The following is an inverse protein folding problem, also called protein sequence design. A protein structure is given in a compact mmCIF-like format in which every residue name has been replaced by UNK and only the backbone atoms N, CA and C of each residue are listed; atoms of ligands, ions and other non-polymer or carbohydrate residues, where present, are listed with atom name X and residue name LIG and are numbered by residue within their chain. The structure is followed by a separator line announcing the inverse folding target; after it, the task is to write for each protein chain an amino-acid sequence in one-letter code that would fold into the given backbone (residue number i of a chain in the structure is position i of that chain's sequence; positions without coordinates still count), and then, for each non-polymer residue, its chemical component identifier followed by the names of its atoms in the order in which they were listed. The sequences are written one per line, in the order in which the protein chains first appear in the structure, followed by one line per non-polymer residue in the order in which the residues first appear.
data_IF_037697420932
#
_entry.id   IF_037697420932
#
_cell.length_a   1.000
_cell.length_b   1.000
_cell.length_c   1.000
_cell.angle_alpha   90.00
_cell.angle_beta   90.00
_cell.angle_gamma   90.00
#
_symmetry.space_group_name_H-M   'P 1'
#
loop_
_entity.id
_entity.type
_entity.pdbx_description
1 polymer ?
#
# COMPACT_ATOMS: atom_id res chain seq x y z
N UNK A 1 32.39 -23.28 2.17
CA UNK A 1 32.09 -23.83 3.58
C UNK A 1 32.60 -22.23 5.03
N UNK A 2 33.73 -21.97 4.24
CA UNK A 2 34.45 -20.39 5.16
C UNK A 2 33.71 -19.29 5.29
N UNK A 3 32.69 -19.53 4.28
CA UNK A 3 31.61 -18.02 3.79
C UNK A 3 30.55 -18.15 4.50
N UNK A 4 30.30 -19.38 4.63
CA UNK A 4 28.94 -19.75 5.74
C UNK A 4 29.39 -19.69 7.11
N UNK A 5 30.29 -20.11 7.63
CA UNK A 5 30.85 -20.00 9.02
C UNK A 5 31.23 -18.54 9.41
N UNK A 6 31.78 -17.81 8.28
CA UNK A 6 31.92 -16.21 8.47
C UNK A 6 31.01 -15.63 8.80
N UNK A 7 29.78 -15.59 7.80
CA UNK A 7 28.88 -15.22 8.55
C UNK A 7 27.43 -15.37 9.26
N UNK A 8 27.97 -16.36 10.16
CA UNK A 8 27.56 -16.69 11.32
C UNK A 8 27.95 -16.88 12.44
N UNK A 9 29.62 -16.30 12.13
CA UNK A 9 30.33 -16.15 13.07
C UNK A 9 30.57 -14.32 13.63
N UNK A 10 29.88 -13.86 12.09
CA UNK A 10 29.83 -12.36 12.56
C UNK A 10 28.50 -12.31 13.11
N UNK A 11 27.36 -13.03 13.16
CA UNK A 11 26.32 -13.19 13.67
C UNK A 11 26.26 -13.28 15.48
N UNK A 12 27.14 -14.12 15.28
CA UNK A 12 27.33 -14.76 16.70
C UNK A 12 28.11 -14.30 17.57
N UNK A 13 29.06 -13.34 17.26
CA UNK A 13 30.37 -12.68 17.76
C UNK A 13 30.12 -11.13 17.36
N UNK A 14 29.31 -10.71 16.90
CA UNK A 14 28.34 -9.45 17.51
C UNK A 14 28.30 -9.22 18.57
N UNK A 15 29.12 -8.50 18.99
CA UNK A 15 29.16 -8.23 20.70
C UNK A 15 27.84 -7.34 20.80
N UNK A 16 27.05 -8.18 21.93
CA UNK A 16 25.61 -7.51 22.26
C UNK A 16 25.40 -5.83 21.88
N UNK A 17 25.41 -5.35 21.08
CA UNK A 17 25.67 -4.06 21.44
C UNK A 17 25.19 -2.99 22.41
N UNK A 18 25.63 -2.93 22.76
CA UNK A 18 25.30 -2.11 24.53
C UNK A 18 25.61 -0.73 24.59
N UNK A 19 25.34 0.10 22.91
CA UNK A 19 25.18 1.27 22.99
C UNK A 19 23.13 1.39 23.59
N UNK A 20 23.00 2.46 24.46
CA UNK A 20 22.15 2.93 24.28
C UNK A 20 21.58 3.26 23.26
N UNK A 21 20.30 2.57 22.61
CA UNK A 21 19.52 2.92 21.70
C UNK A 21 18.90 4.28 22.26
N UNK A 22 19.23 5.54 22.25
CA UNK A 22 18.09 6.31 21.69
C UNK A 22 17.39 6.43 20.45
N UNK A 23 16.53 5.99 20.46
CA UNK A 23 15.31 5.46 19.33
C UNK A 23 15.40 7.41 19.34
N UNK A 24 15.93 8.20 18.78
CA UNK A 24 15.60 9.64 18.15
C UNK A 24 14.08 9.12 18.17
N UNK A 25 13.09 10.54 18.18
CA UNK A 25 11.98 10.48 18.19
C UNK A 25 11.80 10.43 16.30
N UNK A 26 11.08 9.81 16.14
CA UNK A 26 10.78 9.43 14.58
C UNK A 26 10.37 10.60 13.77
N UNK A 27 11.07 10.81 12.42
CA UNK A 27 11.19 11.95 11.81
C UNK A 27 9.80 12.85 11.35
N UNK A 28 8.65 11.42 12.24
CA UNK A 28 7.83 12.00 11.35
C UNK A 28 6.20 12.24 12.18
N UNK A 29 6.63 12.32 13.35
CA UNK A 29 5.84 12.81 14.71
C UNK A 29 5.08 14.11 13.99
N UNK A 30 4.01 14.02 14.34
CA UNK A 30 2.78 15.32 14.15
C UNK A 30 3.09 15.67 12.43
N UNK A 31 3.15 14.45 11.67
CA UNK A 31 3.00 14.64 9.91
C UNK A 31 1.87 13.88 9.41
N UNK A 32 1.34 14.69 8.00
CA UNK A 32 0.68 13.68 7.71
C UNK A 32 1.39 12.58 6.84
N UNK A 33 0.68 11.64 7.42
CA UNK A 33 1.57 10.35 6.94
C UNK A 33 0.60 9.53 6.02
N UNK A 34 1.22 9.04 4.50
CA UNK A 34 0.09 8.55 3.61
C UNK A 34 0.93 7.19 3.30
N UNK A 35 0.41 5.86 3.04
CA UNK A 35 0.38 4.49 2.92
C UNK A 35 -0.14 4.50 1.20
N UNK A 36 0.70 4.31 0.44
CA UNK A 36 0.05 3.82 -0.92
C UNK A 36 1.14 2.37 -1.14
N UNK A 37 0.06 1.47 -1.15
CA UNK A 37 0.05 0.48 -1.01
C UNK A 37 -1.02 -0.43 -2.34
N UNK A 38 -0.78 -1.75 -3.48
CA UNK A 38 -1.23 -2.46 -4.00
C UNK A 38 -2.67 -3.28 -3.00
N UNK A 39 -2.14 -4.19 -2.66
CA UNK A 39 -3.62 -4.82 -1.34
C UNK A 39 -3.81 -4.03 -0.45
N UNK A 40 -4.77 -5.24 0.34
CA UNK A 40 -5.38 -4.85 2.05
C UNK A 40 -4.72 -5.86 2.86
N UNK A 41 -3.20 -5.86 2.80
CA UNK A 41 -2.07 -6.46 3.77
C UNK A 41 -0.54 -6.38 3.84
N UNK A 42 -0.38 -5.55 2.17
CA UNK A 42 0.55 -4.60 2.22
C UNK A 42 1.09 -3.78 3.32
N UNK A 43 -0.22 -3.05 3.53
CA UNK A 43 0.31 -1.96 4.42
C UNK A 43 0.56 -2.82 5.89
N UNK A 44 0.07 -3.46 6.29
CA UNK A 44 0.47 -3.96 7.15
C UNK A 44 2.02 -4.42 7.51
N UNK A 45 2.18 -5.53 6.56
CA UNK A 45 3.42 -5.76 6.06
C UNK A 45 4.55 -4.61 5.95
N UNK A 46 4.41 -3.38 5.60
CA UNK A 46 5.25 -1.85 4.94
C UNK A 46 5.62 -1.75 6.61
N UNK A 47 4.32 -1.32 7.21
CA UNK A 47 4.16 -0.06 8.33
C UNK A 47 3.67 -0.91 9.59
N UNK A 48 2.84 -1.79 9.46
CA UNK A 48 2.01 -2.33 10.75
C UNK A 48 2.56 -1.75 11.94
N UNK A 49 3.55 -2.34 12.31
CA UNK A 49 4.47 -1.91 13.15
C UNK A 49 4.53 -0.99 13.96
N UNK A 50 4.60 0.07 12.81
CA UNK A 50 4.80 1.38 13.35
C UNK A 50 3.53 2.48 12.69
N UNK A 51 2.74 2.26 12.73
CA UNK A 51 1.24 2.93 12.71
C UNK A 51 0.46 3.36 14.05
N UNK A 52 0.77 2.68 15.20
CA UNK A 52 -0.14 3.01 15.76
C UNK A 52 1.13 4.06 16.69
N UNK A 53 2.44 3.98 16.96
CA UNK A 53 3.48 4.64 17.45
C UNK A 53 3.08 6.78 16.63
N UNK A 54 3.05 6.33 15.34
CA UNK A 54 2.80 7.63 14.88
C UNK A 54 1.48 8.34 15.17
N UNK A 55 0.65 7.29 15.30
CA UNK A 55 -0.84 8.11 15.76
C UNK A 55 -0.86 8.60 17.25
N UNK A 56 0.22 7.93 18.09
CA UNK A 56 0.13 8.09 19.16
C UNK A 56 0.79 9.45 19.28
N UNK A 57 1.41 9.71 18.51
CA UNK A 57 2.11 10.92 18.28
C UNK A 57 1.88 12.44 17.51
N UNK A 58 0.85 12.08 17.67
CA UNK A 58 0.06 13.23 16.37
C UNK A 58 -0.42 13.32 15.28
N UNK A 59 0.36 12.36 14.33
CA UNK A 59 0.31 11.83 13.31
C UNK A 59 -1.03 11.84 12.39
N UNK A 60 -1.51 12.28 11.42
CA UNK A 60 -2.52 12.21 10.96
C UNK A 60 -2.20 11.18 9.80
N UNK A 61 -2.98 9.55 9.62
CA UNK A 61 -3.03 8.67 8.75
C UNK A 61 -3.69 8.58 7.85
N UNK A 62 -3.17 8.49 6.19
CA UNK A 62 -3.82 8.42 5.05
C UNK A 62 -3.52 6.98 4.39
N UNK A 63 -4.62 6.02 3.79
CA UNK A 63 -4.09 4.85 3.55
C UNK A 63 -5.00 4.35 2.59
N UNK A 64 -3.99 4.46 1.12
CA UNK A 64 -4.20 4.58 -0.16
C UNK A 64 -3.67 3.43 -0.67
N UNK A 65 -5.08 2.15 -1.26
CA UNK A 65 -5.27 0.67 -1.90
C UNK A 65 -5.28 0.89 -3.22
N UNK A 66 -4.46 0.82 -4.07
CA UNK A 66 -4.60 0.86 -5.67
C UNK A 66 -5.37 -0.31 -6.33
N UNK A 67 -5.19 -1.66 -5.55
CA UNK A 67 -5.69 -2.62 -5.97
C UNK A 67 -7.35 -2.82 -5.36
N UNK A 68 -8.37 -3.57 -5.62
CA UNK A 68 -9.87 -3.87 -4.92
C UNK A 68 -9.22 -5.62 -3.94
N UNK A 69 -8.02 -5.94 -4.56
CA UNK A 69 -7.60 -7.35 -3.58
C UNK A 69 -8.35 -8.52 -4.11
N UNK A 70 -9.11 -8.50 -5.39
CA UNK A 70 -9.82 -9.46 -5.86
C UNK A 70 -9.59 -9.98 -6.78
N UNK A 71 -8.37 -11.06 -6.39
CA UNK A 71 -7.58 -11.69 -6.91
C UNK A 71 -7.99 -13.17 -6.50
N UNK A 72 -8.25 -13.73 -5.40
CA UNK A 72 -8.88 -14.50 -4.41
C UNK A 72 -10.16 -14.51 -4.17
N UNK A 73 -10.45 -13.52 -3.29
CA UNK A 73 -11.42 -13.13 -2.33
C UNK A 73 -12.42 -11.64 -3.79
N UNK A 74 -13.76 -11.34 -3.15
CA UNK A 74 -14.37 -10.17 -3.67
C UNK A 74 -13.46 -8.97 -2.98
N UNK A 75 -13.81 -8.33 -3.58
CA UNK A 75 -13.33 -6.44 -3.26
C UNK A 75 -14.28 -6.22 -1.93
N UNK A 76 -15.87 -6.63 -1.78
CA UNK A 76 -16.38 -5.84 -0.48
C UNK A 76 -15.71 -6.45 1.14
N UNK A 77 -15.23 -8.20 0.77
CA UNK A 77 -14.32 -8.49 2.11
C UNK A 77 -13.24 -7.70 2.15
N UNK A 78 -12.06 -7.83 1.51
CA UNK A 78 -11.44 -7.28 1.29
C UNK A 78 -11.09 -5.93 2.10
N UNK A 79 -12.53 -4.91 1.71
CA UNK A 79 -12.18 -3.64 1.98
C UNK A 79 -12.80 -3.51 3.63
N UNK A 80 -13.76 -4.91 3.79
CA UNK A 80 -14.56 -4.28 5.24
C UNK A 80 -13.28 -5.15 5.93
N UNK A 81 -12.12 -5.63 6.00
CA UNK A 81 -11.02 -6.01 6.59
C UNK A 81 -10.15 -4.69 7.11
N UNK A 82 -9.92 -4.35 5.63
CA UNK A 82 -8.82 -3.25 5.70
C UNK A 82 -9.81 -2.09 6.92
N UNK A 83 -10.96 -2.08 6.40
CA UNK A 83 -11.78 -0.67 7.76
C UNK A 83 -11.57 -0.71 8.56
N UNK A 84 -11.96 -2.48 9.03
CA UNK A 84 -11.97 -2.59 10.61
C UNK A 84 -10.51 -3.09 11.35
N UNK A 85 -9.48 -3.10 10.46
CA UNK A 85 -8.33 -3.02 11.21
C UNK A 85 -7.78 -1.35 11.67
N UNK A 86 -8.19 -0.39 10.33
CA UNK A 86 -7.66 0.98 10.87
C UNK A 86 -8.83 1.12 11.95
N UNK A 87 -10.27 1.03 11.82
CA UNK A 87 -10.98 1.51 13.13
C UNK A 87 -10.95 1.25 14.36
N UNK A 88 -9.80 0.10 14.31
CA UNK A 88 -9.38 -0.64 15.93
C UNK A 88 -8.19 -0.08 16.31
N UNK A 89 -7.46 0.82 15.29
CA UNK A 89 -6.53 1.75 15.45
C UNK A 89 -6.99 2.97 15.81
N UNK A 90 -8.11 3.32 15.57
CA UNK A 90 -8.90 4.84 15.53
C UNK A 90 -8.48 5.95 14.42
N UNK A 91 -8.35 5.36 13.39
CA UNK A 91 -8.41 6.05 11.93
C UNK A 91 -9.55 6.22 11.30
N UNK A 92 -9.59 7.35 10.89
CA UNK A 92 -11.29 7.67 9.94
C UNK A 92 -11.20 7.15 9.13
N UNK A 93 -12.49 5.90 8.96
CA UNK A 93 -12.82 5.54 7.45
C UNK A 93 -12.73 6.66 6.26
N UNK A 94 -12.90 7.98 6.13
CA UNK A 94 -12.44 8.91 5.46
C UNK A 94 -11.00 8.94 4.89
N UNK A 95 -10.14 8.79 5.87
CA UNK A 95 -8.86 8.85 5.38
C UNK A 95 -8.01 6.96 4.82
N UNK A 96 -9.49 6.42 4.53
CA UNK A 96 -8.83 4.82 3.67
C UNK A 96 -9.87 5.18 2.37
N UNK A 97 -8.62 4.98 1.72
CA UNK A 97 -8.83 5.59 -0.30
C UNK A 97 -8.75 4.56 -0.86
N UNK A 98 -9.80 4.08 -1.72
CA UNK A 98 -9.70 2.66 -2.62
C UNK A 98 -9.70 3.28 -3.79
N UNK A 99 -8.84 3.07 -4.99
CA UNK A 99 -9.04 3.90 -6.02
C UNK A 99 -9.46 2.57 -6.81
N UNK A 100 -9.45 1.73 -6.49
CA UNK A 100 -10.42 1.07 -7.79
C UNK A 100 -10.17 0.08 -8.98
N UNK A 101 -8.60 0.00 -9.00
CA UNK A 101 -8.24 -0.91 -9.74
C UNK A 101 -8.42 -2.35 -9.62
N UNK A 102 -8.45 -3.35 -10.20
CA UNK A 102 -8.37 -4.98 -9.70
C UNK A 102 -7.10 -5.22 -10.11
N UNK A 103 -7.16 -6.51 -9.18
CA UNK A 103 -5.77 -7.20 -9.23
C UNK A 103 -5.04 -7.35 -10.40
N UNK A 104 -3.71 -7.37 -11.01
CA UNK A 104 -3.60 -7.65 -12.10
C UNK A 104 -2.60 -8.75 -12.03
N UNK A 105 -2.50 -9.62 -12.93
CA UNK A 105 -1.08 -11.04 -13.60
C UNK A 105 -1.41 -11.27 -14.55
N UNK A 106 -0.16 -11.31 -14.86
CA UNK A 106 0.26 -11.54 -16.47
C UNK A 106 -0.23 -12.58 -17.35
N UNK A 107 -1.22 -13.34 -16.84
CA UNK A 107 -1.47 -14.27 -18.13
C UNK A 107 -2.43 -14.13 -19.27
N UNK A 108 -2.84 -12.99 -19.47
CA UNK A 108 -3.82 -12.51 -20.23
C UNK A 108 -3.55 -11.70 -20.91
N UNK A 109 -2.56 -10.95 -21.17
CA UNK A 109 -2.01 -9.75 -21.97
C UNK A 109 -0.96 -8.66 -20.86
N UNK A 110 -0.38 -7.33 -20.91
CA UNK A 110 0.26 -6.68 -20.12
C UNK A 110 -0.24 -6.22 -18.94
N UNK A 111 0.64 -6.26 -17.66
CA UNK A 111 0.22 -5.46 -16.84
C UNK A 111 0.46 -3.80 -16.92
N UNK A 112 -0.35 -3.29 -16.05
CA UNK A 112 -0.90 -2.51 -16.23
C UNK A 112 0.69 -1.16 -16.50
N UNK A 113 1.74 -1.70 -15.76
CA UNK A 113 2.93 -0.64 -15.30
C UNK A 113 3.52 -1.21 -16.96
N UNK A 114 3.08 -2.14 -18.06
CA UNK A 114 4.24 -2.50 -19.18
C UNK A 114 3.03 -1.84 -20.67
N UNK A 115 2.21 -2.06 -19.84
CA UNK A 115 0.77 -1.25 -21.20
C UNK A 115 1.19 -0.06 -21.77
N UNK A 116 1.17 0.18 -23.11
CA UNK A 116 1.10 1.21 -23.86
C UNK A 116 0.46 2.64 -23.11
N UNK A 117 0.40 4.04 -23.32
CA UNK A 117 -0.15 5.08 -23.08
C UNK A 117 -1.38 4.59 -23.99
N UNK A 118 -2.68 4.68 -22.74
CA UNK A 118 -4.08 4.40 -23.69
C UNK A 118 -4.41 3.44 -23.72
N UNK A 119 -3.88 2.48 -23.59
CA UNK A 119 -4.33 0.96 -23.72
C UNK A 119 -4.75 0.26 -22.49
N UNK A 120 -6.09 0.30 -22.70
CA UNK A 120 -6.53 -0.47 -21.47
C UNK A 120 -5.92 -1.67 -21.44
N UNK A 121 -6.09 -2.38 -20.01
CA UNK A 121 -5.83 -3.84 -19.75
C UNK A 121 -6.45 -4.26 -18.83
N UNK A 122 -6.67 -5.70 -19.10
CA UNK A 122 -7.37 -6.46 -17.80
C UNK A 122 -7.20 -6.96 -16.46
N UNK A 123 -8.17 -6.42 -15.37
CA UNK A 123 -7.47 -7.24 -14.52
C UNK A 123 -7.36 -9.17 -14.12
N UNK A 124 -7.24 -9.56 -13.34
CA UNK A 124 -7.11 -11.04 -13.73
C UNK A 124 -8.99 -11.61 -13.58
N UNK A 125 -9.75 -10.32 -12.77
CA UNK A 125 -10.89 -10.76 -13.24
C UNK A 125 -11.71 -10.59 -14.18
N UNK A 126 -10.78 -9.98 -15.47
CA UNK A 126 -11.25 -9.71 -17.41
C UNK A 126 -11.73 -8.35 -16.88
N UNK A 127 -11.99 -7.41 -15.09
CA UNK A 127 -12.10 -6.14 -15.28
C UNK A 127 -11.56 -5.03 -16.05
N UNK A 128 -12.14 -3.79 -16.53
CA UNK A 128 -11.11 -2.83 -17.78
C UNK A 128 -11.61 -1.62 -17.50
N UNK A 129 -12.37 -1.75 -15.85
CA UNK A 129 -12.60 -0.69 -15.65
C UNK A 129 -12.67 -0.30 -14.34
N UNK A 130 -12.06 1.07 -13.34
CA UNK A 130 -12.25 0.92 -11.90
C UNK A 130 -13.55 0.60 -11.48
N UNK A 131 -13.64 0.09 -9.96
CA UNK A 131 -14.93 -0.08 -9.72
C UNK A 131 -15.05 -0.12 -8.14
N UNK A 132 -15.95 -0.34 -7.35
CA UNK A 132 -15.80 -0.31 -5.90
C UNK A 132 -16.95 -1.03 -4.97
N UNK A 133 -16.91 -0.64 -4.09
CA UNK A 133 -18.57 -1.60 -3.32
C UNK A 133 -19.15 -0.43 -3.61
N UNK A 134 -20.60 -0.88 -3.12
CA UNK A 134 -21.48 -0.18 -3.01
C UNK A 134 -21.33 1.17 -1.73
N UNK A 135 -20.85 0.68 -0.52
CA UNK A 135 -20.85 1.51 0.42
C UNK A 135 -19.76 2.55 0.24
N UNK A 136 -18.15 2.03 -0.06
CA UNK A 136 -16.57 2.39 -0.66
C UNK A 136 -16.86 2.62 -2.46
N UNK A 137 -17.61 3.23 -3.15
CA UNK A 137 -17.47 3.47 -4.51
C UNK A 137 -15.41 4.06 -5.06
N UNK A 138 -15.21 3.14 -6.17
CA UNK A 138 -13.63 4.04 -6.21
C UNK A 138 -13.25 5.74 -6.28
N UNK A 139 -12.27 5.67 -5.54
CA UNK A 139 -11.72 7.24 -5.71
C UNK A 139 -12.58 8.21 -6.85
N UNK A 140 -12.11 8.25 -7.68
CA UNK A 140 -12.60 8.54 -8.69
C UNK A 140 -13.62 8.42 -9.92
N UNK A 141 -14.40 7.40 -8.95
CA UNK A 141 -15.63 6.98 -10.26
C UNK A 141 -14.96 5.58 -11.01
N UNK A 142 -15.62 5.52 -11.56
CA UNK A 142 -15.42 4.67 -12.79
C UNK A 142 -14.74 4.65 -14.37
N UNK A 143 -13.67 4.48 -14.39
CA UNK A 143 -12.69 4.64 -15.34
C UNK A 143 -11.61 4.04 -15.56
N UNK A 144 -11.20 3.75 -17.11
CA UNK A 144 -10.78 2.61 -17.70
C UNK A 144 -9.77 2.23 -17.53
N UNK A 145 -9.31 1.27 -17.30
CA UNK A 145 -7.91 0.65 -16.43
C UNK A 145 -6.97 1.02 -17.62
N UNK A 146 -6.44 2.00 -17.22
CA UNK A 146 -5.11 1.96 -17.92
C UNK A 146 -3.88 3.01 -17.37
N UNK A 147 -2.64 3.13 -17.83
CA UNK A 147 -1.89 3.53 -16.61
C UNK A 147 -2.00 5.27 -16.37
N UNK A 148 -1.89 5.73 -17.50
CA UNK A 148 -2.43 7.10 -17.45
C UNK A 148 -3.38 7.22 -16.19
N UNK A 149 -4.67 6.72 -16.61
CA UNK A 149 -5.45 7.12 -15.27
C UNK A 149 -5.37 6.87 -13.51
N UNK A 150 -4.70 5.54 -13.64
CA UNK A 150 -4.09 5.15 -12.62
C UNK A 150 -3.01 6.23 -12.11
N UNK A 151 -1.73 6.64 -12.91
CA UNK A 151 -1.10 7.57 -12.13
C UNK A 151 -1.57 8.94 -11.89
N UNK A 152 -2.62 9.45 -13.00
CA UNK A 152 -3.91 10.51 -12.54
C UNK A 152 -4.58 10.86 -10.98
N UNK A 153 -4.74 9.14 -10.39
CA UNK A 153 -5.46 9.01 -9.44
C UNK A 153 -4.61 8.89 -8.53
N UNK A 154 -3.72 8.73 -8.46
CA UNK A 154 -2.42 8.65 -7.46
C UNK A 154 -1.91 10.08 -6.96
N UNK A 155 -1.84 10.82 -8.73
CA UNK A 155 -1.29 12.31 -8.28
C UNK A 155 -2.42 12.93 -7.61
N UNK A 156 -3.58 12.58 -7.96
CA UNK A 156 -4.77 13.88 -7.29
C UNK A 156 -4.82 13.62 -6.11
N UNK A 157 -4.59 12.49 -5.55
CA UNK A 157 -4.87 11.72 -3.59
C UNK A 157 -3.42 12.47 -3.51
N UNK A 158 -2.52 12.67 -4.30
CA UNK A 158 -1.30 12.90 -3.36
C UNK A 158 -1.28 14.47 -2.95
N UNK A 159 -2.28 14.79 -4.10
CA UNK A 159 -2.49 16.84 -4.54
C UNK A 159 -3.24 17.04 -3.71
N UNK A 160 -4.67 16.08 -3.35
CA UNK A 160 -5.68 16.51 -2.34
C UNK A 160 -5.22 16.56 -0.87
N UNK A 161 -4.71 15.44 -0.55
CA UNK A 161 -4.22 14.79 1.04
C UNK A 161 -3.17 15.88 1.47
N UNK A 162 -1.99 16.11 0.76
CA UNK A 162 -0.94 16.62 0.50
C UNK A 162 0.07 15.87 1.80
N UNK A 163 0.68 14.73 1.64
CA UNK A 163 1.29 13.94 2.96
C UNK A 163 2.48 14.87 2.68
N UNK A 164 3.27 14.69 4.35
CA UNK A 164 4.52 15.11 4.36
C UNK A 164 5.53 13.70 4.00
N UNK A 165 4.90 12.68 4.31
CA UNK A 165 5.67 11.43 4.09
C UNK A 165 4.57 10.60 3.62
N UNK A 166 5.65 9.95 2.45
CA UNK A 166 4.81 8.38 1.64
C UNK A 166 5.54 7.42 2.27
N UNK A 167 4.97 6.29 2.26
CA UNK A 167 5.77 5.16 2.10
C UNK A 167 4.94 4.18 1.02
N UNK A 168 5.52 3.57 0.28
CA UNK A 168 4.89 2.39 -0.58
C UNK A 168 5.37 1.13 -0.32
N UNK A 169 5.46 0.47 -1.21
CA UNK A 169 6.27 -1.11 -1.51
C UNK A 169 7.04 -0.63 -2.05
N UNK A 170 8.37 -1.40 -1.64
CA UNK A 170 9.71 -1.43 -2.62
C UNK A 170 9.25 -3.18 -3.85
N UNK A 171 10.26 -2.45 -4.81
CA UNK A 171 9.48 -3.50 -6.23
C UNK A 171 10.56 -4.68 -5.71
N UNK A 172 9.56 -5.88 -6.07
CA UNK A 172 9.65 -7.48 -5.26
C UNK A 172 8.86 -8.01 -6.68
N UNK A 173 8.84 -9.38 -6.47
CA UNK A 173 8.11 -10.43 -7.22
C UNK A 173 7.04 -10.29 -7.61
N UNK A 174 5.86 -9.55 -6.87
CA UNK A 174 4.58 -8.85 -7.30
C UNK A 174 4.90 -8.04 -8.63
N UNK A 175 3.66 -8.33 -8.92
CA UNK A 175 3.27 -7.76 -10.52
C UNK A 175 2.74 -6.43 -10.38
N UNK A 176 1.93 -6.27 -8.89
CA UNK A 176 0.61 -4.88 -8.57
C UNK A 176 2.10 -4.05 -7.82
N UNK A 177 2.89 -4.67 -7.37
CA UNK A 177 4.05 -3.90 -6.45
C UNK A 177 4.91 -2.91 -7.13
#
# INVERSE_FOLDING_TARGET
ILLAFGGLYILTTTHPYTGNFSIETPLFDNKNVMIIVPHQDDDINLLGSSVKHYLNNGSELYVVFTTNGDYYDNAEVRYQEALKYYEDLGVSESNIIFLGYGDSWDKEGPHIYNAKPGQVVKSYNGKVKTYGTKTHPSYNGEKDYTIGNYLSDIESVILEYRPDVIFCNDYDCHEDH
#
